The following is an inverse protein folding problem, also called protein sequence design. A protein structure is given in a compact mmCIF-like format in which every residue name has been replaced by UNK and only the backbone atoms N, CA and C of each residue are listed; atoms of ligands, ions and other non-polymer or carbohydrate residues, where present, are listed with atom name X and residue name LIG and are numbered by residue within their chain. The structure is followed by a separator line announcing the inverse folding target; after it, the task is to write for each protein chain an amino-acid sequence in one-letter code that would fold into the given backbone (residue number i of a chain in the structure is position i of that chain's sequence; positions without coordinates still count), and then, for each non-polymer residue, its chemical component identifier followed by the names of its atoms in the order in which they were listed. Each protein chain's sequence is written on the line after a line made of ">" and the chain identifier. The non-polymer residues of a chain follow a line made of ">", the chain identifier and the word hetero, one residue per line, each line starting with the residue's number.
data_IF_951243583612
#
_entry.id   IF_951243583612
#
_cell.length_a   1.000
_cell.length_b   1.000
_cell.length_c   1.000
_cell.angle_alpha   90.00
_cell.angle_beta   90.00
_cell.angle_gamma   90.00
#
_symmetry.space_group_name_H-M   'P 1'
#
loop_
_entity.id
_entity.type
_entity.pdbx_description
1 polymer ?
#
# COMPACT_ATOMS: atom_id res chain seq x y z
N UNK A 1 24.76 -1.56 10.36
CA UNK A 1 23.39 -2.54 11.11
C UNK A 1 22.28 -1.98 10.79
N UNK A 2 21.68 -2.81 10.07
CA UNK A 2 20.10 -2.25 9.21
C UNK A 2 19.28 -3.15 10.04
N UNK A 3 18.69 -2.37 11.32
CA UNK A 3 17.50 -3.19 11.84
C UNK A 3 16.18 -3.44 11.62
N UNK A 4 16.08 -4.33 10.93
CA UNK A 4 14.38 -4.43 10.59
C UNK A 4 14.00 -4.35 11.66
N UNK A 5 12.70 -3.32 11.73
CA UNK A 5 11.38 -3.10 12.62
C UNK A 5 10.38 -3.76 12.32
N UNK A 6 10.54 -5.07 13.17
CA UNK A 6 9.42 -6.10 12.61
C UNK A 6 7.96 -5.24 13.54
N UNK A 7 8.11 -4.34 14.68
CA UNK A 7 7.37 -3.77 15.11
C UNK A 7 6.47 -2.57 14.26
N UNK A 8 7.09 -2.21 13.54
CA UNK A 8 6.68 -1.04 12.28
C UNK A 8 6.27 -1.57 11.08
N UNK A 9 6.58 -2.44 10.70
CA UNK A 9 5.64 -3.49 9.38
C UNK A 9 4.89 -4.24 9.78
N UNK A 10 4.73 -4.32 11.11
CA UNK A 10 3.07 -5.18 11.66
C UNK A 10 1.80 -4.09 12.20
N UNK A 11 2.92 -2.99 12.57
CA UNK A 11 1.65 -1.80 12.90
C UNK A 11 1.26 -1.53 11.71
N UNK A 12 2.33 -1.52 10.45
CA UNK A 12 1.35 -0.78 9.04
C UNK A 12 0.76 -1.37 8.35
N UNK A 13 0.73 -2.79 8.30
CA UNK A 13 -0.29 -3.65 7.93
C UNK A 13 -1.95 -3.50 8.94
N UNK A 14 -1.61 -3.50 10.25
CA UNK A 14 -2.63 -3.46 10.90
C UNK A 14 -3.36 -1.76 10.54
N UNK A 15 -2.62 -1.01 10.93
CA UNK A 15 -3.60 0.39 10.43
C UNK A 15 -4.23 0.24 9.26
N UNK A 16 -3.44 -0.12 8.09
CA UNK A 16 -4.08 -0.34 6.76
C UNK A 16 -5.46 -1.54 6.51
N UNK A 17 -4.93 -2.14 6.99
CA UNK A 17 -6.14 -3.23 7.19
C UNK A 17 -7.06 -2.59 8.03
N UNK A 18 -7.13 -2.01 8.99
CA UNK A 18 -8.69 -1.00 9.56
C UNK A 18 -8.81 0.20 8.69
N UNK A 19 -10.38 0.06 7.93
CA UNK A 19 -10.59 0.58 6.83
C UNK A 19 -10.79 2.21 6.86
N UNK A 20 -11.26 2.74 8.69
CA UNK A 20 -11.47 4.11 8.64
C UNK A 20 -9.87 4.81 8.61
N UNK A 21 -8.77 4.19 9.50
CA UNK A 21 -7.64 4.20 9.62
C UNK A 21 -6.56 4.78 8.31
N UNK A 22 -7.09 3.47 7.19
CA UNK A 22 -6.47 3.67 5.83
C UNK A 22 -7.29 4.57 5.22
N UNK A 23 -8.32 4.72 5.22
CA UNK A 23 -9.05 5.93 4.74
C UNK A 23 -8.42 7.42 4.63
N UNK A 24 -8.23 7.59 6.34
CA UNK A 24 -7.29 8.81 6.64
C UNK A 24 -6.32 8.84 5.84
N UNK A 25 -5.47 8.03 6.40
CA UNK A 25 -3.67 7.97 5.87
C UNK A 25 -3.75 8.27 4.34
N UNK A 26 -4.72 7.48 3.26
CA UNK A 26 -4.63 7.58 2.34
C UNK A 26 -5.19 8.84 1.74
N UNK A 27 -6.71 9.01 1.81
CA UNK A 27 -6.78 10.64 1.98
C UNK A 27 -6.21 11.85 1.97
N UNK A 28 -5.30 11.75 2.88
CA UNK A 28 -4.12 12.83 4.05
C UNK A 28 -3.45 12.65 2.05
N UNK A 29 -2.71 11.72 1.91
CA UNK A 29 -1.81 11.61 0.79
C UNK A 29 -1.82 11.72 -0.20
N UNK A 30 -3.18 11.53 -1.18
CA UNK A 30 -3.56 11.64 -1.92
C UNK A 30 -4.76 13.18 -2.17
N UNK A 31 -4.53 14.04 -1.41
CA UNK A 31 -4.95 15.14 -0.97
C UNK A 31 -6.37 15.18 -1.21
N UNK A 32 -6.84 13.81 -1.54
CA UNK A 32 -8.47 13.78 -1.97
C UNK A 32 -9.43 13.16 -0.91
N UNK A 33 -10.77 13.20 -1.52
CA UNK A 33 -11.99 12.57 -0.44
C UNK A 33 -12.27 11.63 -1.23
N UNK A 34 -11.73 10.25 -0.21
CA UNK A 34 -12.27 9.05 -0.46
C UNK A 34 -13.69 8.57 -0.18
N UNK A 35 -14.51 8.38 -0.92
CA UNK A 35 -16.08 8.18 -0.99
C UNK A 35 -16.27 6.35 0.10
N UNK A 36 -15.07 5.65 -1.02
CA UNK A 36 -15.46 4.27 -0.08
C UNK A 36 -14.14 3.52 -1.05
N UNK A 37 -13.89 2.67 0.26
CA UNK A 37 -12.35 1.46 -0.15
C UNK A 37 -12.65 0.54 0.07
N UNK A 38 -12.29 -0.07 -0.42
CA UNK A 38 -11.98 -1.45 0.07
C UNK A 38 -10.60 -2.24 -0.64
N UNK A 39 -9.95 -2.91 0.77
CA UNK A 39 -9.09 -3.69 0.29
C UNK A 39 -8.95 -4.79 -0.42
N UNK A 40 -8.32 -4.52 -1.75
CA UNK A 40 -8.59 -6.22 -2.38
C UNK A 40 -7.54 -7.58 -1.93
N UNK A 41 -8.02 -8.82 -2.18
CA UNK A 41 -7.12 -9.76 -1.91
C UNK A 41 -5.83 -9.69 -2.27
N UNK A 42 -5.17 -10.05 -1.13
CA UNK A 42 -3.89 -9.92 -1.54
C UNK A 42 -3.30 -11.36 -2.15
N UNK A 43 -2.40 -11.37 -3.02
CA UNK A 43 -1.26 -12.70 -3.62
C UNK A 43 -0.51 -12.68 -2.40
N UNK A 44 -0.71 -13.85 -2.24
CA UNK A 44 0.30 -14.58 -1.07
C UNK A 44 1.82 -14.59 -1.43
N UNK A 45 2.46 -13.67 -1.14
CA UNK A 45 4.23 -13.85 -1.60
C UNK A 45 4.72 -14.61 -1.00
N UNK A 46 5.00 -15.30 -1.96
CA UNK A 46 5.70 -16.94 -1.89
C UNK A 46 7.46 -16.08 -0.64
N UNK A 47 7.67 -16.76 -0.13
CA UNK A 47 8.77 -17.04 0.83
C UNK A 47 9.97 -17.22 -0.43
N UNK A 48 10.86 -16.06 -0.95
CA UNK A 48 12.04 -16.74 -1.47
C UNK A 48 13.43 -16.50 -0.60
N UNK A 49 13.69 -17.97 -0.55
CA UNK A 49 14.16 -18.86 1.03
C UNK A 49 15.65 -17.98 0.96
N UNK A 50 16.12 -17.30 -0.08
CA UNK A 50 17.51 -16.81 0.02
C UNK A 50 17.77 -15.22 -0.32
N UNK A 51 16.51 -14.69 -0.24
CA UNK A 51 16.95 -12.81 0.17
C UNK A 51 16.06 -11.95 0.84
N UNK A 52 16.95 -11.35 1.04
CA UNK A 52 16.02 -10.40 2.03
C UNK A 52 15.15 -8.92 1.45
N UNK A 53 14.75 -9.18 0.29
CA UNK A 53 14.03 -8.67 -0.31
C UNK A 53 12.07 -8.61 0.58
N UNK A 54 12.23 -7.94 1.41
CA UNK A 54 10.72 -7.80 1.87
C UNK A 54 9.99 -6.70 1.06
N UNK A 55 9.22 -6.30 -0.04
CA UNK A 55 7.64 -5.77 -0.21
C UNK A 55 6.88 -6.11 0.15
N UNK A 56 6.38 -5.40 1.15
CA UNK A 56 5.12 -5.38 1.58
C UNK A 56 3.98 -4.49 0.51
N UNK A 57 3.03 -5.14 -0.13
CA UNK A 57 2.18 -4.53 -0.95
C UNK A 57 0.27 -4.73 -0.90
N UNK A 58 -0.01 -3.71 -1.20
CA UNK A 58 -1.38 -3.88 -0.57
C UNK A 58 -2.09 -2.53 -2.28
N UNK A 59 -3.19 -3.98 -2.31
CA UNK A 59 -3.60 -3.21 -3.22
C UNK A 59 -5.39 -2.56 -2.88
N UNK A 60 -5.77 -1.40 -2.96
CA UNK A 60 -7.25 -0.96 -2.47
C UNK A 60 -7.89 -0.82 -3.94
N UNK A 61 -9.71 -0.99 -4.22
CA UNK A 61 -10.56 -0.90 -4.63
C UNK A 61 -11.09 1.24 -4.26
N UNK A 62 -10.75 2.18 -4.66
CA UNK A 62 -11.44 2.90 -4.14
C UNK A 62 -12.25 3.59 -4.79
N UNK A 63 -13.61 4.37 -4.23
CA UNK A 63 -14.13 6.00 -5.11
C UNK A 63 -13.28 7.11 -4.38
N UNK A 64 -13.38 7.78 -5.53
CA UNK A 64 -12.92 8.66 -4.97
C UNK A 64 -13.67 10.54 -5.68
N UNK A 65 -13.42 11.19 -5.02
CA UNK A 65 -13.87 12.75 -5.37
C UNK A 65 -12.97 13.69 -5.43
N UNK A 66 -12.61 14.24 -6.71
CA UNK A 66 -11.80 15.15 -6.56
C UNK A 66 -11.84 16.46 -6.37
N UNK A 67 -10.71 16.94 -6.25
CA UNK A 67 -10.91 18.35 -5.81
C UNK A 67 -11.75 19.31 -6.79
N UNK A 68 -12.38 19.19 -8.08
CA UNK A 68 -13.26 19.64 -9.00
C UNK A 68 -14.51 19.05 -9.08
N UNK A 69 -14.86 17.85 -8.15
CA UNK A 69 -16.17 17.48 -7.77
C UNK A 69 -16.11 16.40 -8.40
N UNK A 70 -15.58 15.52 -9.30
CA UNK A 70 -15.36 14.18 -10.65
C UNK A 70 -15.04 13.24 -9.44
N UNK A 71 -16.22 12.41 -9.33
CA UNK A 71 -16.39 10.97 -8.83
C UNK A 71 -15.52 10.35 -9.94
N UNK A 72 -14.71 9.27 -9.24
CA UNK A 72 -13.72 8.22 -10.10
C UNK A 72 -13.42 7.62 -9.27
N UNK A 73 -13.49 5.60 -10.06
CA UNK A 73 -13.07 4.46 -9.17
C UNK A 73 -11.74 4.52 -10.05
N UNK A 74 -11.07 4.21 -8.62
CA UNK A 74 -9.48 4.05 -8.73
C UNK A 74 -8.94 3.15 -7.77
N UNK A 75 -7.67 2.20 -8.52
CA UNK A 75 -6.32 1.41 -7.74
C UNK A 75 -5.25 2.13 -7.03
N UNK A 76 -5.54 2.11 -5.72
CA UNK A 76 -4.77 2.14 -5.41
C UNK A 76 -3.74 1.49 -4.74
N UNK A 77 -2.47 1.12 -5.10
CA UNK A 77 -0.89 0.32 -4.61
C UNK A 77 -0.62 0.96 -3.89
N UNK A 78 -0.38 0.51 -2.60
CA UNK A 78 0.77 0.51 -1.31
C UNK A 78 1.48 -0.34 -1.54
N UNK A 79 3.01 0.26 -1.50
CA UNK A 79 4.14 -0.62 -1.64
C UNK A 79 5.36 -0.23 -0.56
N UNK A 80 5.25 -1.14 0.47
CA UNK A 80 6.36 -0.34 1.55
C UNK A 80 7.74 -1.59 1.66
N UNK A 81 8.65 -0.74 1.40
CA UNK A 81 10.19 -1.15 0.88
C UNK A 81 11.29 -0.88 2.06
N UNK A 82 12.39 -1.69 2.17
CA UNK A 82 13.18 -1.51 2.88
C UNK A 82 14.32 -0.47 2.08
N UNK A 83 14.73 -0.80 1.08
CA UNK A 83 15.60 -0.25 0.11
C UNK A 83 14.63 0.60 -0.96
N UNK A 84 14.81 1.33 -1.20
CA UNK A 84 14.40 2.15 -2.95
C UNK A 84 14.53 1.08 -3.83
N UNK A 85 16.34 0.46 -4.11
CA UNK A 85 16.01 -0.84 -4.55
C UNK A 85 15.34 -1.54 -4.95
N UNK A 86 15.02 -2.23 -3.90
CA UNK A 86 13.60 -3.08 -3.42
C UNK A 86 12.37 -2.88 -4.47
N UNK A 87 12.15 -1.44 -4.40
CA UNK A 87 10.76 -1.12 -5.53
C UNK A 87 11.40 -0.58 -6.85
N UNK A 88 12.63 -1.19 -7.49
CA UNK A 88 13.04 -0.99 -8.16
C UNK A 88 12.71 -2.70 -9.15
N UNK A 89 11.43 -2.26 -10.41
CA UNK A 89 10.62 -3.08 -10.66
C UNK A 89 11.72 -3.21 -12.32
N UNK A 90 12.16 -4.84 -12.22
CA UNK A 90 12.82 -5.43 -13.21
C UNK A 90 11.50 -5.63 -14.08
N UNK A 91 10.89 -4.54 -14.69
CA UNK A 91 10.08 -4.99 -16.70
C UNK A 91 11.15 -5.57 -17.36
N UNK A 92 11.16 -6.63 -17.92
CA UNK A 92 12.01 -6.48 -19.40
C UNK A 92 10.78 -6.52 -20.09
N UNK A 93 10.74 -5.33 -20.96
CA UNK A 93 10.28 -5.50 -22.47
C UNK A 93 10.39 -6.15 -23.73
#
# INVERSE_FOLDING_TARGET
>A
MQIANPIYDVVFKHLMQNNEIATLILSTILEEEILSLDLLPQETAMALENRSFTVYRLDFSARIKTTVGEEKHVIIEIQKAKFAADIMRFRRY
#
